data_IF_585844884449
#
_entry.id   IF_585844884449
#
_cell.length_a   1.000
_cell.length_b   1.000
_cell.length_c   1.000
_cell.angle_alpha   90.00
_cell.angle_beta   90.00
_cell.angle_gamma   90.00
#
_symmetry.space_group_name_H-M   'P 1'
#
loop_
_entity.id
_entity.type
_entity.pdbx_description
1 polymer ?
#
# COMPACT_ATOMS: atom_id res chain seq x y z
N UNK A 1 -9.51 -2.22 -14.11
CA UNK A 1 -8.62 -1.32 -13.01
C UNK A 1 -8.92 -0.73 -11.87
N UNK A 2 -7.96 -0.65 -11.19
CA UNK A 2 -7.44 -0.52 -9.57
C UNK A 2 -7.36 1.03 -8.82
N UNK A 3 -7.53 1.19 -8.05
CA UNK A 3 -7.40 2.24 -7.16
C UNK A 3 -7.24 2.51 -6.07
N UNK A 4 -5.57 2.69 -5.87
CA UNK A 4 -5.07 2.90 -3.95
C UNK A 4 -5.38 4.22 -3.94
N UNK A 5 -6.26 4.06 -2.64
CA UNK A 5 -6.68 5.25 -2.10
C UNK A 5 -6.34 5.60 -0.71
N UNK A 6 -5.52 6.60 -0.37
CA UNK A 6 -5.58 7.05 0.83
C UNK A 6 -6.56 7.83 1.62
N UNK A 7 -6.85 6.90 2.72
CA UNK A 7 -7.94 7.73 3.50
C UNK A 7 -7.44 8.01 5.16
N UNK A 8 -6.21 9.04 5.24
CA UNK A 8 -5.69 9.44 6.67
C UNK A 8 -4.43 10.07 6.42
N UNK A 9 -3.96 11.16 6.93
CA UNK A 9 -2.67 11.75 7.08
C UNK A 9 -2.78 12.74 5.71
N UNK A 10 -1.39 13.08 5.31
CA UNK A 10 -1.16 14.87 4.43
C UNK A 10 -1.82 14.71 2.89
N UNK A 11 -2.06 13.02 2.44
CA UNK A 11 -2.35 12.55 1.17
C UNK A 11 -3.65 12.18 1.49
N UNK A 12 -4.58 12.11 2.11
CA UNK A 12 -5.85 11.76 2.23
C UNK A 12 -6.62 12.16 1.06
N UNK A 13 -7.46 11.57 0.37
CA UNK A 13 -7.94 11.66 -0.73
C UNK A 13 -7.08 11.44 -2.40
N UNK A 14 -5.63 11.12 -2.25
CA UNK A 14 -4.65 10.78 -3.02
C UNK A 14 -5.30 9.52 -3.55
N UNK A 15 -5.28 9.75 -4.99
CA UNK A 15 -5.25 8.10 -5.71
C UNK A 15 -4.23 7.73 -6.44
N UNK A 16 -3.61 6.56 -6.82
CA UNK A 16 -2.93 6.42 -7.58
C UNK A 16 -4.18 4.96 -8.30
N UNK A 17 -3.95 4.66 -9.79
CA UNK A 17 -4.39 4.02 -10.98
C UNK A 17 -3.42 2.75 -10.93
N UNK A 18 -3.70 1.66 -10.74
CA UNK A 18 -2.47 0.60 -11.40
C UNK A 18 -3.78 -0.54 -11.70
N UNK A 19 -2.75 -2.08 -12.34
CA UNK A 19 -4.08 -2.96 -13.47
C UNK A 19 -3.33 -4.08 -12.23
N UNK A 20 -2.16 -4.22 -12.57
CA UNK A 20 -1.02 -5.94 -11.99
C UNK A 20 -1.03 -5.42 -10.61
N UNK A 21 -0.17 -4.07 -10.52
CA UNK A 21 0.84 -4.08 -9.48
C UNK A 21 1.18 -2.80 -9.41
N UNK A 22 1.76 -2.83 -7.84
CA UNK A 22 1.78 -1.28 -7.93
C UNK A 22 2.69 -1.58 -6.37
N UNK A 23 3.91 -0.48 -6.05
CA UNK A 23 4.90 -0.38 -5.09
C UNK A 23 4.28 1.25 -4.35
N UNK A 24 4.41 0.81 -3.36
CA UNK A 24 4.19 1.86 -2.21
C UNK A 24 5.31 2.26 -1.63
N UNK A 25 5.85 3.51 -1.04
CA UNK A 25 6.92 4.20 -0.93
C UNK A 25 7.39 5.27 -0.55
N UNK A 26 8.25 5.91 0.46
CA UNK A 26 8.60 7.26 0.81
C UNK A 26 9.34 7.92 -0.83
N UNK A 27 9.93 7.20 -1.58
CA UNK A 27 10.57 7.53 -2.93
C UNK A 27 10.23 6.92 -4.57
N UNK A 28 10.07 8.43 -4.95
CA UNK A 28 9.73 8.60 -6.05
C UNK A 28 10.38 7.55 -6.87
N UNK A 29 11.76 7.75 -7.35
CA UNK A 29 12.21 6.83 -8.05
C UNK A 29 12.23 5.70 -7.58
N UNK A 30 11.79 5.07 -6.28
CA UNK A 30 11.52 3.43 -5.68
C UNK A 30 10.31 3.04 -6.02
N UNK A 31 9.29 4.18 -6.03
CA UNK A 31 7.76 3.39 -5.38
C UNK A 31 6.62 4.23 -6.55
N UNK A 32 5.83 3.85 -7.43
CA UNK A 32 4.85 4.30 -7.62
C UNK A 32 3.87 5.49 -7.24
N UNK A 33 3.25 4.56 -6.18
CA UNK A 33 2.78 5.13 -4.57
C UNK A 33 3.53 6.14 -3.78
N UNK A 34 3.99 7.19 -4.20
CA UNK A 34 4.94 8.00 -3.28
C UNK A 34 4.44 8.44 -2.42
N UNK A 35 5.06 8.56 -1.09
CA UNK A 35 4.32 9.26 0.02
C UNK A 35 5.13 9.67 0.95
N UNK A 36 6.24 10.51 -0.19
CA UNK A 36 7.09 11.15 0.53
C UNK A 36 7.19 12.00 2.31
N UNK A 37 5.93 12.68 2.37
CA UNK A 37 5.62 13.17 3.87
C UNK A 37 5.37 12.32 4.62
N UNK A 38 5.55 11.00 4.98
CA UNK A 38 5.49 10.08 6.05
C UNK A 38 6.52 9.72 6.57
N UNK A 39 7.86 10.14 7.00
CA UNK A 39 8.74 9.37 7.76
C UNK A 39 8.69 8.20 8.23
N UNK A 40 7.77 7.33 8.27
CA UNK A 40 7.62 6.05 8.79
C UNK A 40 7.83 5.23 7.51
N UNK A 41 7.61 5.72 6.58
CA UNK A 41 7.45 5.14 5.22
C UNK A 41 8.93 4.51 4.77
N UNK A 42 9.52 3.46 4.61
CA UNK A 42 10.73 3.23 3.82
C UNK A 42 10.81 3.29 2.92
N UNK A 43 11.76 3.82 1.72
CA UNK A 43 11.91 3.98 0.87
C UNK A 43 11.06 3.20 -0.28
N UNK A 44 11.03 1.88 -0.29
CA UNK A 44 10.04 1.02 -1.22
C UNK A 44 9.70 0.31 0.54
N UNK A 45 8.22 0.17 -0.17
CA UNK A 45 7.89 -0.49 1.57
C UNK A 45 6.74 -1.45 1.50
N UNK A 46 6.19 -1.50 0.54
CA UNK A 46 4.75 -2.91 0.23
C UNK A 46 4.86 -2.75 -1.26
N UNK A 47 4.36 -3.51 -1.43
CA UNK A 47 3.67 -3.72 -3.31
C UNK A 47 2.43 -4.51 -2.56
N UNK A 48 1.40 -3.92 -3.97
CA UNK A 48 -0.09 -4.63 -4.13
C UNK A 48 0.41 -5.19 -5.38
N UNK A 49 -0.42 -6.81 -4.94
CA UNK A 49 -0.01 -7.58 -6.15
C UNK A 49 -1.68 -8.05 -7.07
N UNK A 50 -2.29 -7.99 -8.17
CA UNK A 50 -3.19 -8.83 -8.45
C UNK A 50 -3.11 -9.73 -9.36
N UNK A 51 -3.36 -11.01 -8.92
CA UNK A 51 -3.33 -12.70 -10.04
C UNK A 51 -4.57 -13.08 -9.92
N UNK A 52 -5.05 -13.34 -10.79
CA UNK A 52 -6.49 -14.37 -11.08
C UNK A 52 -7.68 -13.39 -10.41
N UNK A 53 -7.31 -11.96 -10.56
CA UNK A 53 -8.46 -11.20 -9.48
C UNK A 53 -8.14 -11.34 -8.06
N UNK A 54 -7.19 -12.47 -7.15
CA UNK A 54 -7.40 -12.14 -6.31
C UNK A 54 -5.87 -11.08 -6.08
N UNK A 55 -6.15 -10.23 -5.23
CA UNK A 55 -5.00 -9.20 -4.25
C UNK A 55 -4.26 -9.86 -3.48
N UNK A 56 -2.75 -9.69 -3.23
CA UNK A 56 -2.00 -9.43 -1.99
C UNK A 56 -1.27 -8.54 -1.72
N UNK A 57 -0.99 -8.12 -0.05
CA UNK A 57 -0.30 -7.09 -0.17
C UNK A 57 0.81 -7.96 0.45
N UNK A 58 2.13 -7.09 0.05
CA UNK A 58 3.08 -7.87 0.18
C UNK A 58 4.42 -6.66 1.08
N UNK A 59 4.72 -6.96 1.89
CA UNK A 59 5.95 -6.12 3.28
C UNK A 59 7.30 -6.40 2.52
N UNK A 60 8.03 -5.33 2.16
CA UNK A 60 8.97 -5.41 0.91
C UNK A 60 10.72 -5.00 2.18
N UNK A 61 10.31 -6.27 3.32
CA UNK A 61 11.17 -5.63 4.16
C UNK A 61 11.16 -4.53 4.94
N UNK A 62 10.31 -3.62 5.01
CA UNK A 62 10.31 -2.15 5.11
C UNK A 62 10.61 -2.01 6.72
N UNK A 63 11.19 -0.99 7.51
CA UNK A 63 11.30 -0.53 8.68
C UNK A 63 10.65 -0.59 9.84
N UNK A 64 9.24 -0.20 9.28
CA UNK A 64 8.30 -0.01 10.76
C UNK A 64 7.10 -1.57 10.05
N UNK A 65 7.30 -2.17 9.06
CA UNK A 65 6.64 -3.16 8.88
C UNK A 65 5.04 -2.26 8.44
N UNK A 66 4.23 -3.39 7.42
CA UNK A 66 2.79 -3.17 7.04
C UNK A 66 1.94 -4.09 8.05
N UNK A 67 0.76 -3.14 8.11
CA UNK A 67 -0.26 -3.85 9.03
C UNK A 67 -1.67 -4.00 8.28
N UNK A 68 -2.46 -5.13 8.33
CA UNK A 68 -3.61 -5.77 8.09
C UNK A 68 -4.83 -5.60 9.06
N UNK A 69 -5.44 -4.77 9.53
CA UNK A 69 -6.14 -5.34 10.59
C UNK A 69 -5.77 -5.18 11.94
N UNK A 70 -4.88 -4.53 11.98
CA UNK A 70 -4.13 -4.15 13.04
C UNK A 70 -2.71 -5.20 13.12
N UNK A 71 -2.81 -6.48 12.59
CA UNK A 71 -1.58 -7.48 12.74
C UNK A 71 -0.95 -6.85 11.51
N UNK A 72 0.75 -7.62 12.39
CA UNK A 72 1.64 -7.18 11.30
C UNK A 72 1.68 -8.04 9.97
N UNK A 73 1.63 -7.68 9.13
CA UNK A 73 2.04 -8.22 7.55
C UNK A 73 3.15 -9.25 7.45
N UNK A 74 3.29 -10.44 7.39
CA UNK A 74 4.24 -11.13 7.12
C UNK A 74 4.47 -12.02 5.64
N UNK A 75 5.67 -12.03 5.13
CA UNK A 75 5.51 -12.40 3.48
C UNK A 75 4.50 -11.41 2.76
N UNK A 76 3.90 -12.24 2.06
CA UNK A 76 2.43 -12.06 1.69
C UNK A 76 0.94 -12.16 2.40
N UNK A 77 0.26 -11.60 1.92
CA UNK A 77 -1.22 -11.71 3.00
C UNK A 77 -2.59 -11.09 1.63
N UNK A 78 -3.35 -12.05 1.83
CA UNK A 78 -4.24 -11.63 0.85
C UNK A 78 -5.15 -10.53 1.67
N UNK A 79 -5.26 -9.21 0.20
CA UNK A 79 -5.84 -8.33 0.46
C UNK A 79 -7.12 -9.01 0.28
N UNK A 80 -8.71 -8.79 0.66
CA UNK A 80 -9.82 -8.25 0.26
C UNK A 80 -9.89 -6.17 0.15
N UNK A 81 -10.09 -6.65 -1.31
CA UNK A 81 -11.10 -5.04 -1.98
C UNK A 81 -11.89 -4.61 -1.09
N UNK A 82 -11.10 -3.37 -0.81
CA UNK A 82 -12.13 -2.16 0.31
C UNK A 82 -11.88 -1.84 1.78
N UNK A 83 -11.04 -3.60 2.03
CA UNK A 83 -10.27 -3.24 3.40
C UNK A 83 -8.97 -2.37 3.09
N UNK A 84 -9.22 -1.40 4.56
CA UNK A 84 -7.67 -0.90 4.59
C UNK A 84 -6.61 -1.44 5.76
N UNK A 85 -5.50 -0.90 5.14
CA UNK A 85 -4.08 -1.71 6.08
C UNK A 85 -3.34 -0.40 5.88
N UNK A 86 -2.39 -0.42 6.69
CA UNK A 86 -1.29 0.58 7.21
C UNK A 86 -0.15 0.43 6.88
N UNK A 87 0.46 1.49 6.22
CA UNK A 87 2.13 1.32 5.91
C UNK A 87 2.71 2.70 6.58
N UNK A 88 3.38 2.48 6.99
CA UNK A 88 4.10 3.68 8.02
C UNK A 88 3.07 4.27 9.10
N UNK A 89 2.24 5.66 8.83
CA UNK A 89 1.27 5.67 9.51
C UNK A 89 0.14 6.38 8.43
N UNK A 90 0.33 5.91 7.27
CA UNK A 90 -0.66 6.10 6.29
C UNK A 90 -1.61 5.24 6.04
N UNK A 91 -2.97 5.31 5.99
CA UNK A 91 -4.23 4.34 6.15
C UNK A 91 -4.38 4.42 4.84
N UNK A 92 -4.34 3.09 4.00
CA UNK A 92 -4.73 2.94 2.37
C UNK A 92 -5.47 2.00 2.42
N UNK A 93 -6.26 2.04 1.04
CA UNK A 93 -7.54 1.05 0.61
C UNK A 93 -7.13 0.82 -0.87
N UNK A 94 -7.52 -0.44 -1.17
CA UNK A 94 -7.93 -0.25 -2.47
C UNK A 94 -9.07 -0.69 -3.17
N UNK A 95 -9.77 -0.38 -4.14
CA UNK A 95 -11.19 -0.01 -4.53
C UNK A 95 -10.90 -0.32 -6.12
N UNK A 96 -11.98 -1.02 -6.64
CA UNK A 96 -12.03 -1.39 -7.77
C UNK A 96 -12.46 -0.33 -8.87
N UNK A 97 -12.02 0.20 -9.84
CA UNK A 97 -12.83 1.52 -10.90
C UNK A 97 -13.25 0.98 -11.78
#
# INVERSE_FOLDING_TARGET
MYLLEVLSGPFDGKTWPFEREITIGRDDALAQACLALDRYVSRRHARLEIDGGSMRLVDLRSRNGTRLGGQPVVGEVPLPFGVPFVVGRTILRVTRA
#
